data_IF_881949351664
#
_entry.id   IF_881949351664
#
_cell.length_a   1.000
_cell.length_b   1.000
_cell.length_c   1.000
_cell.angle_alpha   90.00
_cell.angle_beta   90.00
_cell.angle_gamma   90.00
#
_symmetry.space_group_name_H-M   'P 1'
#
loop_
_entity.id
_entity.type
_entity.pdbx_description
1 polymer ?
#
# COMPACT_ATOMS: atom_id res chain seq x y z
N UNK A 1 -2.16 -25.32 5.27
CA UNK A 1 -2.06 -24.93 6.50
C UNK A 1 -2.80 -24.06 6.47
N UNK A 2 -4.52 -24.02 7.03
CA UNK A 2 -5.59 -22.90 7.39
C UNK A 2 -5.16 -21.89 8.09
N UNK A 3 -6.17 -20.86 8.00
CA UNK A 3 -6.48 -19.68 8.51
C UNK A 3 -6.35 -19.68 10.23
N UNK A 4 -5.38 -19.35 10.87
CA UNK A 4 -5.39 -19.15 12.11
C UNK A 4 -5.62 -17.35 12.74
N UNK A 5 -6.99 -17.03 12.80
CA UNK A 5 -7.27 -16.77 13.46
C UNK A 5 -6.82 -16.47 15.58
N UNK A 6 -5.83 -15.83 15.08
CA UNK A 6 -5.97 -16.07 17.21
C UNK A 6 -6.43 -14.64 17.81
N UNK A 7 -7.81 -15.26 18.26
CA UNK A 7 -8.69 -14.40 18.99
C UNK A 7 -7.96 -14.23 20.76
N UNK A 8 -7.30 -13.32 20.78
CA UNK A 8 -7.59 -12.83 22.03
C UNK A 8 -8.37 -12.01 22.89
N UNK A 9 -8.68 -12.26 24.17
CA UNK A 9 -9.77 -11.45 24.84
C UNK A 9 -8.95 -10.41 25.10
N UNK A 10 -9.46 -9.52 24.71
CA UNK A 10 -8.77 -7.81 24.50
C UNK A 10 -9.26 -7.27 25.98
N UNK A 11 -10.79 -7.16 26.33
CA UNK A 11 -11.16 -6.92 27.29
C UNK A 11 -10.60 -7.06 28.77
N UNK A 12 -10.00 -8.46 28.91
CA UNK A 12 -9.47 -8.82 30.47
C UNK A 12 -7.98 -8.19 29.91
N UNK A 13 -7.11 -7.97 29.03
CA UNK A 13 -6.29 -7.21 28.45
C UNK A 13 -6.25 -6.19 28.83
N UNK A 14 -7.49 -5.18 27.97
CA UNK A 14 -7.36 -4.23 28.75
C UNK A 14 -8.01 -3.35 29.90
N UNK A 15 -8.89 -4.24 30.46
CA UNK A 15 -9.09 -3.90 32.15
C UNK A 15 -7.54 -4.07 32.99
N UNK A 16 -6.25 -4.68 32.83
CA UNK A 16 -5.03 -4.60 33.05
C UNK A 16 -4.18 -3.76 33.02
N UNK A 17 -4.88 -2.67 31.74
CA UNK A 17 -3.34 -1.79 31.36
C UNK A 17 -3.78 -0.52 32.26
N UNK A 18 -2.84 -0.25 32.20
CA UNK A 18 -2.48 1.31 32.48
C UNK A 18 -2.57 2.49 31.62
N UNK A 19 -3.03 3.35 32.53
CA UNK A 19 -4.19 4.27 31.36
C UNK A 19 -3.27 5.29 30.00
N UNK A 20 -2.28 5.07 30.37
CA UNK A 20 -1.33 5.52 29.70
C UNK A 20 -0.64 4.56 28.43
N UNK A 21 -0.99 3.27 28.73
CA UNK A 21 -0.95 2.21 27.45
C UNK A 21 -2.07 2.21 26.30
N UNK A 22 -1.35 2.14 25.09
CA UNK A 22 -2.56 1.85 23.91
C UNK A 22 -3.49 0.68 24.42
N UNK A 23 -4.60 0.50 23.35
CA UNK A 23 -5.59 -0.32 23.81
C UNK A 23 -4.88 -1.63 22.89
N UNK A 24 -5.70 -3.22 23.53
CA UNK A 24 -5.19 -3.94 22.93
C UNK A 24 -6.06 -4.33 21.49
N UNK A 25 -4.72 -4.77 20.71
CA UNK A 25 -5.67 -5.24 19.52
C UNK A 25 -6.01 -6.94 19.57
N UNK A 26 -7.12 -6.76 18.81
CA UNK A 26 -7.81 -8.08 19.28
C UNK A 26 -8.50 -8.90 17.75
N UNK A 27 -8.35 -8.57 16.67
CA UNK A 27 -7.79 -9.41 14.91
C UNK A 27 -6.50 -8.88 14.73
N UNK A 28 -5.52 -9.49 14.83
CA UNK A 28 -4.43 -9.12 13.63
C UNK A 28 -4.24 -10.57 13.22
N UNK A 29 -3.78 -10.54 11.82
CA UNK A 29 -3.39 -11.41 10.89
C UNK A 29 -1.54 -11.95 11.49
N UNK A 30 -1.58 -12.87 11.46
CA UNK A 30 -0.45 -14.23 11.74
C UNK A 30 -0.43 -14.74 10.29
N UNK A 31 0.73 -14.12 9.54
CA UNK A 31 1.27 -15.27 7.79
C UNK A 31 2.06 -16.08 9.16
N UNK A 32 1.55 -17.24 8.94
CA UNK A 32 2.53 -18.64 9.43
C UNK A 32 3.58 -18.90 8.03
N UNK A 33 4.75 -18.67 8.41
CA UNK A 33 5.84 -18.91 7.56
C UNK A 33 5.43 -18.67 5.97
N UNK A 34 6.53 -17.30 5.33
CA UNK A 34 6.68 -17.10 4.18
C UNK A 34 6.66 -15.78 3.44
N UNK A 35 8.37 -15.74 3.11
CA UNK A 35 8.48 -14.76 2.11
C UNK A 35 7.61 -14.75 0.59
N UNK A 36 6.22 -14.37 0.68
CA UNK A 36 5.37 -15.04 -0.03
C UNK A 36 4.47 -13.65 -0.09
N UNK A 37 4.57 -13.07 -1.36
CA UNK A 37 4.12 -12.11 -1.93
C UNK A 37 2.84 -11.12 -1.50
N UNK A 38 2.82 -10.05 -1.21
CA UNK A 38 1.71 -9.41 -0.42
C UNK A 38 0.80 -9.40 -1.35
N UNK A 39 -0.15 -9.82 -1.06
CA UNK A 39 -1.49 -10.31 -2.01
C UNK A 39 -2.50 -8.78 -1.83
N UNK A 40 -2.12 -8.32 -2.68
CA UNK A 40 -2.63 -6.63 -2.62
C UNK A 40 -4.47 -7.02 -3.02
N UNK A 41 -4.76 -6.46 -2.63
CA UNK A 41 -6.51 -6.73 -2.91
C UNK A 41 -6.40 -5.86 -3.97
N UNK A 42 -7.35 -6.23 -4.58
CA UNK A 42 -8.14 -5.83 -6.34
C UNK A 42 -7.68 -4.60 -6.10
N UNK A 43 -8.40 -3.83 -5.34
CA UNK A 43 -8.99 -2.74 -5.26
C UNK A 43 -7.41 -1.78 -5.29
N UNK A 44 -6.40 -2.08 -4.44
CA UNK A 44 -5.39 -2.00 -4.29
C UNK A 44 -4.18 -1.57 -5.79
N UNK A 45 -4.70 -3.05 -6.32
CA UNK A 45 -3.73 -3.66 -7.44
C UNK A 45 -4.34 -2.20 -8.45
N UNK A 46 -5.52 -1.93 -8.76
CA UNK A 46 -5.75 -1.25 -9.65
C UNK A 46 -5.60 0.02 -9.49
N UNK A 47 -5.92 0.91 -7.93
CA UNK A 47 -5.29 2.07 -7.72
C UNK A 47 -3.67 1.96 -8.10
N UNK A 48 -2.50 1.10 -7.52
CA UNK A 48 -1.39 0.65 -8.52
C UNK A 48 -0.93 1.21 -9.58
N UNK A 49 -1.82 0.15 -11.08
CA UNK A 49 -1.40 0.34 -11.90
C UNK A 49 -2.07 1.67 -12.49
N UNK A 50 -3.52 2.38 -12.24
CA UNK A 50 -4.15 3.91 -12.35
C UNK A 50 -2.70 4.82 -12.07
N UNK A 51 -2.20 4.76 -10.97
CA UNK A 51 -0.75 5.60 -10.94
C UNK A 51 0.15 5.25 -11.93
N UNK A 52 0.73 4.24 -12.41
CA UNK A 52 1.84 3.76 -13.11
C UNK A 52 1.00 4.22 -14.56
N UNK A 53 -0.26 4.26 -14.69
CA UNK A 53 -0.53 4.77 -16.26
C UNK A 53 -0.60 6.23 -15.95
N UNK A 54 -0.89 6.97 -15.38
CA UNK A 54 -0.84 8.31 -14.65
C UNK A 54 0.88 8.70 -14.98
N UNK A 55 1.98 8.15 -14.08
CA UNK A 55 3.51 8.42 -14.08
C UNK A 55 3.64 8.37 -15.61
N UNK A 56 3.28 7.40 -16.64
CA UNK A 56 3.69 7.20 -17.83
C UNK A 56 3.44 8.29 -18.84
N UNK A 57 1.76 9.12 -18.98
CA UNK A 57 1.98 9.88 -19.77
C UNK A 57 2.49 11.35 -19.67
N UNK A 58 2.65 11.19 -18.16
CA UNK A 58 3.17 12.73 -17.44
C UNK A 58 4.67 12.66 -17.96
N UNK A 59 5.46 11.27 -18.48
CA UNK A 59 6.96 11.46 -18.97
C UNK A 59 7.11 12.02 -20.54
N UNK A 60 6.19 11.15 -21.09
CA UNK A 60 5.50 11.42 -22.72
C UNK A 60 5.58 12.93 -22.83
N UNK A 61 4.54 13.40 -22.19
CA UNK A 61 4.11 15.00 -21.97
C UNK A 61 5.70 15.82 -22.28
N UNK A 62 6.12 15.55 -21.03
CA UNK A 62 7.14 16.36 -20.75
C UNK A 62 8.42 16.19 -21.55
N UNK A 63 8.75 14.79 -22.26
CA UNK A 63 9.38 14.41 -23.65
C UNK A 63 9.20 15.68 -24.33
N UNK A 64 7.92 15.25 -24.83
CA UNK A 64 7.72 16.02 -26.34
C UNK A 64 7.60 17.77 -25.99
N UNK A 65 7.40 17.97 -24.67
CA UNK A 65 7.78 19.55 -24.37
C UNK A 65 9.03 19.98 -24.17
N UNK A 66 9.96 19.23 -23.84
CA UNK A 66 11.51 19.32 -24.20
C UNK A 66 11.63 19.29 -25.57
N UNK A 67 11.58 18.33 -26.25
CA UNK A 67 11.90 18.16 -27.75
C UNK A 67 11.46 19.21 -28.76
N UNK A 68 9.77 20.03 -28.22
CA UNK A 68 9.46 21.31 -29.21
C UNK A 68 10.51 22.12 -28.90
N UNK A 69 11.04 22.70 -27.14
CA UNK A 69 11.78 23.74 -27.11
C UNK A 69 13.36 23.46 -27.27
N UNK A 70 14.04 22.14 -28.11
CA UNK A 70 14.95 21.73 -28.30
C UNK A 70 14.72 21.73 -29.83
N UNK A 71 13.86 22.20 -30.64
CA UNK A 71 13.73 22.38 -31.53
C UNK A 71 14.40 23.62 -32.38
N UNK A 72 15.31 23.58 -33.59
CA UNK A 72 15.73 24.74 -33.87
C UNK A 72 14.32 25.49 -34.38
N UNK A 73 14.46 26.96 -34.38
CA UNK A 73 13.28 27.45 -34.77
C UNK A 73 13.83 27.53 -36.15
N UNK A 74 12.30 27.86 -37.22
CA UNK A 74 12.84 28.27 -38.51
C UNK A 74 13.46 29.07 -38.73
N UNK A 75 14.86 28.95 -39.57
CA UNK A 75 15.68 29.99 -39.94
C UNK A 75 14.78 30.98 -41.12
#
# INVERSE_FOLDING_TARGET
LGLVNYVRDTAADNASRRWYMYRAVGAFYVQDGGSGKQRVTAGHQARRNKAAAVDTWIWEAVRDKIARRDAPGPV
#
